data_IF_479216751734
#
_entry.id   IF_479216751734
#
_cell.length_a   1.000
_cell.length_b   1.000
_cell.length_c   1.000
_cell.angle_alpha   90.00
_cell.angle_beta   90.00
_cell.angle_gamma   90.00
#
_symmetry.space_group_name_H-M   'P 1'
#
loop_
_entity.id
_entity.type
_entity.pdbx_description
1 polymer ?
#
# COMPACT_ATOMS: atom_id res chain seq x y z
N UNK A 1 -11.03 39.16 6.20
CA UNK A 1 -11.46 39.02 4.75
C UNK A 1 -9.59 39.01 4.11
N UNK A 2 -8.60 37.96 3.92
CA UNK A 2 -9.06 37.29 2.83
C UNK A 2 -8.60 35.43 3.59
N UNK A 3 -9.60 34.33 3.12
CA UNK A 3 -9.43 33.10 2.90
C UNK A 3 -7.79 32.25 2.63
N UNK A 4 -7.61 31.84 2.83
CA UNK A 4 -6.29 31.05 2.50
C UNK A 4 -6.79 30.21 1.30
N UNK A 5 -6.29 29.71 -0.13
CA UNK A 5 -6.34 28.98 -0.73
C UNK A 5 -5.67 27.72 -0.51
N UNK A 6 -6.41 27.04 -0.11
CA UNK A 6 -6.74 25.41 0.23
C UNK A 6 -7.07 24.78 -0.90
N UNK A 7 -6.19 24.40 -1.61
CA UNK A 7 -6.57 23.63 -2.97
C UNK A 7 -7.59 22.48 -2.91
N UNK A 8 -8.64 22.07 -2.51
CA UNK A 8 -9.32 20.65 -2.34
C UNK A 8 -8.91 19.26 -2.95
N UNK A 9 -9.03 18.26 -2.59
CA UNK A 9 -8.48 16.92 -2.96
C UNK A 9 -9.84 16.80 -4.47
N UNK A 10 -10.69 17.80 -4.64
CA UNK A 10 -11.12 17.35 -5.67
C UNK A 10 -10.65 18.50 -6.63
N UNK A 11 -10.06 19.40 -6.20
CA UNK A 11 -9.70 20.36 -7.30
C UNK A 11 -8.34 19.96 -8.01
N UNK A 12 -7.58 19.20 -6.43
CA UNK A 12 -6.65 18.54 -7.25
C UNK A 12 -6.54 17.41 -8.14
N UNK A 13 -7.82 16.66 -7.78
CA UNK A 13 -8.42 15.75 -9.13
C UNK A 13 -8.70 16.11 -10.40
N UNK A 14 -9.70 17.20 -10.03
CA UNK A 14 -9.93 18.22 -11.34
C UNK A 14 -9.40 18.44 -12.03
N UNK A 15 -7.78 19.15 -12.10
CA UNK A 15 -6.99 19.75 -12.45
C UNK A 15 -6.44 18.64 -13.13
N UNK A 16 -6.27 18.01 -12.84
CA UNK A 16 -4.95 16.81 -12.93
C UNK A 16 -6.01 16.24 -14.31
N UNK A 17 -7.28 16.36 -14.26
CA UNK A 17 -8.32 16.35 -15.58
C UNK A 17 -8.65 16.81 -16.45
N UNK A 18 -8.61 18.16 -16.59
CA UNK A 18 -8.80 19.16 -17.57
C UNK A 18 -7.49 18.94 -18.47
N UNK A 19 -6.49 18.94 -17.52
CA UNK A 19 -4.79 19.09 -18.56
C UNK A 19 -4.70 17.64 -19.19
N UNK A 20 -5.42 16.44 -19.06
CA UNK A 20 -5.47 15.19 -19.86
C UNK A 20 -6.36 15.71 -21.20
N UNK A 21 -7.42 16.43 -20.79
CA UNK A 21 -8.70 15.89 -22.08
C UNK A 21 -8.20 17.59 -23.04
N UNK A 22 -6.91 17.83 -22.46
CA UNK A 22 -6.78 19.26 -23.71
C UNK A 22 -5.67 18.66 -24.71
N UNK A 23 -5.26 17.25 -24.33
CA UNK A 23 -3.90 16.79 -24.94
C UNK A 23 -4.69 15.75 -26.27
N UNK A 24 -6.15 16.06 -25.60
CA UNK A 24 -6.53 14.49 -26.83
C UNK A 24 -7.25 15.06 -28.50
N UNK A 25 -7.53 16.50 -28.18
CA UNK A 25 -8.02 17.52 -29.56
C UNK A 25 -6.42 17.38 -30.83
N UNK A 26 -5.21 17.29 -29.88
CA UNK A 26 -4.11 17.79 -31.08
C UNK A 26 -3.34 15.92 -31.21
N UNK A 27 -3.99 15.26 -32.43
CA UNK A 27 -2.83 14.23 -32.14
C UNK A 27 -1.99 14.60 -33.61
N UNK A 28 -1.22 14.46 -32.83
CA UNK A 28 0.30 13.98 -33.90
C UNK A 28 0.65 12.85 -33.07
N UNK A 29 1.21 11.76 -33.42
CA UNK A 29 2.10 11.13 -32.66
C UNK A 29 3.39 11.50 -32.69
N UNK A 30 3.68 11.74 -31.65
CA UNK A 30 5.02 12.34 -30.37
C UNK A 30 5.00 12.07 -29.31
N UNK A 31 5.52 10.98 -29.03
CA UNK A 31 5.96 10.00 -27.43
C UNK A 31 6.52 10.53 -26.62
N UNK A 32 6.54 11.87 -26.16
CA UNK A 32 7.08 12.49 -24.95
C UNK A 32 5.45 12.80 -24.22
N UNK A 33 5.20 11.84 -23.15
CA UNK A 33 4.56 12.48 -22.31
C UNK A 33 5.33 12.89 -20.63
N UNK A 34 5.15 14.36 -21.17
CA UNK A 34 5.46 15.43 -20.37
C UNK A 34 4.97 15.55 -18.84
N UNK A 35 5.13 15.04 -18.00
CA UNK A 35 4.61 15.23 -16.75
C UNK A 35 4.90 16.90 -16.69
N UNK A 36 3.87 17.50 -16.23
CA UNK A 36 3.97 19.09 -16.38
C UNK A 36 4.79 19.93 -15.65
N UNK A 37 5.84 20.84 -16.47
CA UNK A 37 6.64 21.13 -15.83
C UNK A 37 7.22 22.07 -14.27
N UNK A 38 6.24 22.07 -13.55
CA UNK A 38 5.52 22.64 -12.28
C UNK A 38 5.41 22.45 -11.24
N UNK A 39 5.61 21.03 -11.20
CA UNK A 39 6.26 20.15 -9.80
C UNK A 39 6.85 20.53 -8.63
N UNK A 40 6.23 20.89 -7.75
CA UNK A 40 7.28 21.50 -6.53
C UNK A 40 6.37 20.41 -5.38
N UNK A 41 7.38 19.55 -5.27
CA UNK A 41 7.49 18.38 -4.04
C UNK A 41 7.12 18.78 -2.74
N UNK A 42 7.59 19.84 -2.56
CA UNK A 42 7.64 20.24 -0.92
C UNK A 42 6.11 21.28 -0.87
N UNK A 43 6.08 21.34 -1.76
CA UNK A 43 4.13 22.71 -1.70
C UNK A 43 3.07 20.82 -1.47
N UNK A 44 3.33 19.77 -2.68
CA UNK A 44 2.59 18.68 -2.04
C UNK A 44 2.94 17.51 -1.35
N UNK A 45 4.37 17.76 -0.46
CA UNK A 45 4.85 17.25 0.88
C UNK A 45 3.60 17.99 2.02
N UNK A 46 3.98 19.16 2.37
CA UNK A 46 3.41 20.09 2.92
C UNK A 46 1.20 20.19 2.62
N UNK A 47 1.19 19.72 1.80
CA UNK A 47 -0.45 19.64 1.77
C UNK A 47 -0.43 18.37 1.84
N UNK A 48 -0.10 17.42 1.78
CA UNK A 48 0.01 15.72 2.01
C UNK A 48 -0.17 15.77 3.74
N UNK A 49 1.11 16.32 4.77
CA UNK A 49 0.66 16.46 5.70
C UNK A 49 -0.47 16.95 6.67
N UNK A 50 -0.91 17.87 5.92
CA UNK A 50 -1.95 18.71 6.52
C UNK A 50 -2.85 17.92 5.97
N UNK A 51 -3.21 17.00 5.10
CA UNK A 51 -4.70 16.48 5.03
C UNK A 51 -4.58 15.37 6.32
N UNK A 52 -3.32 14.92 6.88
CA UNK A 52 -2.95 13.66 7.87
C UNK A 52 -2.76 14.18 9.26
N UNK A 53 -3.06 15.61 9.22
CA UNK A 53 -3.47 16.41 10.27
C UNK A 53 -2.07 16.48 11.32
N UNK A 54 -1.83 17.32 10.15
CA UNK A 54 0.38 17.05 10.74
C UNK A 54 0.98 18.73 10.15
N UNK A 55 1.99 18.63 10.72
CA UNK A 55 2.67 19.98 9.79
C UNK A 55 4.04 19.44 8.94
N UNK A 56 4.42 20.13 7.72
CA UNK A 56 6.03 19.50 7.36
C UNK A 56 7.46 20.04 8.71
N UNK A 57 6.46 21.04 9.22
CA UNK A 57 7.60 21.62 10.44
C UNK A 57 7.34 20.87 11.93
N UNK A 58 6.64 19.51 11.78
CA UNK A 58 6.26 18.74 13.19
C UNK A 58 7.97 18.29 13.66
N UNK A 59 8.45 17.73 12.82
CA UNK A 59 9.93 17.35 13.52
C UNK A 59 11.30 18.22 13.74
N UNK A 60 10.49 19.79 13.73
CA UNK A 60 11.35 20.46 14.33
C UNK A 60 13.00 21.01 13.88
N UNK A 61 13.08 19.99 12.09
CA UNK A 61 14.61 20.48 11.98
C UNK A 61 13.69 20.63 10.30
N UNK A 62 14.79 20.91 9.08
CA UNK A 62 14.91 21.32 8.11
C UNK A 62 14.38 19.79 7.11
N UNK A 63 13.23 19.77 6.49
CA UNK A 63 12.82 18.24 5.55
C UNK A 63 13.76 19.26 4.12
N UNK A 64 14.05 18.32 3.50
CA UNK A 64 15.36 18.20 1.86
C UNK A 64 14.66 16.88 1.28
N UNK A 65 14.40 17.41 0.16
CA UNK A 65 13.65 16.07 -0.87
C UNK A 65 14.78 16.43 -1.99
N UNK A 66 15.75 15.35 -2.90
CA UNK A 66 16.83 15.67 -3.61
C UNK A 66 16.62 14.37 -4.87
N UNK A 67 17.52 14.92 -5.52
CA UNK A 67 16.75 14.24 -7.48
C UNK A 67 15.21 14.71 -7.94
N UNK A 68 15.11 14.12 -8.89
CA UNK A 68 13.85 14.45 -9.84
C UNK A 68 13.26 13.53 -10.54
N UNK A 69 12.19 13.81 -10.67
CA UNK A 69 10.78 13.22 -11.35
C UNK A 69 10.42 13.39 -12.69
N UNK A 70 10.32 12.77 -13.53
CA UNK A 70 9.84 11.43 -13.73
C UNK A 70 11.23 10.51 -13.66
N UNK A 71 11.47 9.38 -12.82
CA UNK A 71 12.84 8.42 -12.78
C UNK A 71 12.17 7.03 -13.65
N UNK A 72 11.19 6.96 -13.61
CA UNK A 72 10.95 5.41 -14.68
C UNK A 72 9.69 6.01 -15.48
N UNK A 73 9.75 5.77 -16.94
CA UNK A 73 8.57 6.15 -17.84
C UNK A 73 7.33 5.72 -17.43
N UNK A 74 6.67 6.19 -16.78
CA UNK A 74 5.13 6.18 -15.62
C UNK A 74 4.37 7.71 -16.02
N UNK A 75 2.86 7.26 -16.05
CA UNK A 75 2.14 8.38 -16.42
C UNK A 75 2.25 9.15 -14.52
N UNK A 76 2.74 8.22 -14.13
CA UNK A 76 2.99 8.73 -12.48
C UNK A 76 4.32 8.78 -12.10
N UNK A 77 4.53 10.12 -11.43
CA UNK A 77 5.39 10.78 -10.43
C UNK A 77 5.90 9.47 -9.76
N UNK A 78 6.14 8.65 -9.95
CA UNK A 78 6.89 7.50 -8.88
C UNK A 78 7.77 7.41 -7.51
N UNK A 79 8.92 8.29 -7.86
CA UNK A 79 9.74 8.87 -7.17
C UNK A 79 8.60 9.70 -5.35
N UNK A 80 8.20 10.50 -6.34
CA UNK A 80 7.63 11.23 -5.47
C UNK A 80 6.31 10.66 -5.03
N UNK A 81 5.17 9.87 -5.43
CA UNK A 81 4.62 9.05 -5.01
C UNK A 81 5.27 8.25 -3.80
N UNK A 82 6.34 7.69 -4.14
CA UNK A 82 7.10 7.04 -2.55
C UNK A 82 7.79 7.45 -1.60
N UNK A 83 8.39 8.96 -1.77
CA UNK A 83 9.13 9.62 -0.94
C UNK A 83 8.14 10.79 0.06
N UNK A 84 6.77 11.17 -0.63
CA UNK A 84 6.24 11.88 0.08
C UNK A 84 5.62 11.21 1.20
N UNK A 85 5.43 9.99 1.40
CA UNK A 85 4.17 9.08 2.73
C UNK A 85 5.92 8.60 3.80
N UNK A 86 7.15 7.89 2.95
CA UNK A 86 7.95 7.90 3.60
C UNK A 86 8.60 8.95 4.31
N UNK A 87 8.58 10.37 4.07
CA UNK A 87 9.02 11.58 4.51
C UNK A 87 7.87 12.17 5.54
N UNK A 88 6.66 11.76 5.09
CA UNK A 88 5.90 12.17 6.49
C UNK A 88 5.99 10.84 7.63
N UNK A 89 5.99 9.50 7.40
CA UNK A 89 6.17 8.48 7.85
C UNK A 89 7.64 9.25 9.40
N UNK A 90 8.87 9.51 8.60
CA UNK A 90 9.95 10.62 8.81
C UNK A 90 9.95 11.48 9.85
N UNK A 91 8.63 12.32 9.10
CA UNK A 91 8.23 13.65 9.83
C UNK A 91 7.70 13.63 11.33
N UNK A 92 6.79 12.78 11.32
CA UNK A 92 5.86 12.23 12.35
C UNK A 92 6.76 11.22 13.32
N UNK A 93 7.69 10.16 13.28
CA UNK A 93 8.74 10.04 13.66
C UNK A 93 9.84 10.96 14.95
N UNK A 94 10.15 11.80 13.93
CA UNK A 94 11.50 12.90 14.57
C UNK A 94 9.62 14.22 15.43
N UNK A 95 8.85 14.22 15.42
CA UNK A 95 7.83 15.41 15.92
C UNK A 95 7.31 14.38 17.52
N UNK A 96 7.43 13.13 17.43
CA UNK A 96 7.42 12.06 18.32
C UNK A 96 8.89 12.29 19.26
N UNK A 97 9.51 12.02 19.01
CA UNK A 97 11.37 12.50 19.26
C UNK A 97 11.38 13.37 20.52
N UNK A 98 10.71 14.88 18.77
CA UNK A 98 11.46 15.92 19.90
C UNK A 98 10.01 16.10 20.99
N UNK A 99 8.86 15.67 20.79
CA UNK A 99 8.18 15.78 22.31
C UNK A 99 8.74 15.25 23.56
N UNK A 100 9.54 14.03 23.14
CA UNK A 100 9.98 13.32 23.95
C UNK A 100 11.09 13.48 24.86
N UNK A 101 11.99 14.53 23.94
CA UNK A 101 13.63 14.84 24.23
C UNK A 101 13.52 16.64 23.75
N UNK A 102 12.93 17.09 23.61
CA UNK A 102 13.08 18.46 22.95
C UNK A 102 14.04 18.84 22.11
N UNK A 103 14.63 17.26 21.36
CA UNK A 103 15.53 17.81 20.07
C UNK A 103 14.42 17.45 18.60
N UNK A 104 14.75 18.20 17.57
CA UNK A 104 14.27 18.34 16.57
C UNK A 104 15.75 17.59 15.57
N UNK A 105 15.17 17.03 14.25
CA UNK A 105 15.61 16.24 13.34
C UNK A 105 15.60 17.13 12.17
N UNK A 106 17.02 17.54 11.17
CA UNK A 106 16.98 17.30 10.00
C UNK A 106 16.53 15.69 9.26
N UNK A 107 15.78 16.22 7.72
CA UNK A 107 14.96 14.65 7.52
C UNK A 107 15.57 15.26 6.13
N UNK A 108 16.11 14.04 5.02
CA UNK A 108 16.60 14.25 3.74
C UNK A 108 16.01 12.55 3.24
N UNK A 109 15.54 12.73 2.01
CA UNK A 109 15.44 11.55 0.96
C UNK A 109 15.36 11.95 -0.38
N UNK A 110 15.90 11.25 -0.76
CA UNK A 110 16.12 11.16 -2.40
C UNK A 110 15.08 10.16 -3.15
N UNK A 111 15.04 11.26 -4.34
CA UNK A 111 13.63 10.47 -5.25
C UNK A 111 14.00 9.28 -5.70
N UNK A 112 15.00 9.15 -6.06
CA UNK A 112 16.17 7.96 -6.76
C UNK A 112 15.90 6.78 -5.96
N UNK A 113 16.51 6.69 -4.47
CA UNK A 113 15.86 5.56 -3.91
C UNK A 113 14.71 5.59 -3.33
N UNK A 114 13.85 6.22 -3.37
CA UNK A 114 12.86 6.63 -2.58
C UNK A 114 11.85 4.96 -3.46
N UNK A 115 12.21 5.21 -4.57
CA UNK A 115 11.54 4.22 -5.47
C UNK A 115 11.59 2.40 -4.66
N UNK A 116 12.49 2.04 -3.94
CA UNK A 116 12.32 0.84 -3.70
C UNK A 116 11.97 0.93 -2.36
N UNK A 117 11.53 1.82 -1.56
CA UNK A 117 11.37 2.08 0.16
C UNK A 117 10.35 0.88 0.59
N UNK A 118 9.12 0.34 0.11
CA UNK A 118 8.48 -0.74 -0.07
C UNK A 118 9.07 -2.06 0.09
N UNK A 119 9.79 -2.34 -0.41
CA UNK A 119 10.81 -3.80 -0.50
C UNK A 119 12.34 -3.49 0.15
N UNK A 120 12.63 -3.28 0.86
CA UNK A 120 14.62 -2.81 1.13
C UNK A 120 14.82 -4.49 0.93
N UNK A 121 14.68 -5.32 0.62
CA UNK A 121 15.04 -6.93 0.41
C UNK A 121 15.77 -6.15 -1.15
N UNK A 122 14.54 -6.13 -1.72
CA UNK A 122 14.58 -6.17 -3.52
C UNK A 122 15.34 -4.40 -3.91
N UNK A 123 15.23 -3.25 -2.57
CA UNK A 123 15.91 -2.38 -2.85
C UNK A 123 17.51 -2.80 -2.69
N UNK A 124 18.16 -3.76 -1.53
CA UNK A 124 19.52 -4.14 -1.53
C UNK A 124 19.81 -4.75 -2.92
N UNK A 125 19.03 -5.88 -3.04
CA UNK A 125 19.58 -6.72 -4.27
C UNK A 125 19.71 -5.62 -5.93
N UNK A 126 18.49 -4.53 -6.10
CA UNK A 126 18.66 -4.34 -7.12
C UNK A 126 20.04 -2.87 -7.09
N UNK A 127 20.61 -2.40 -5.69
CA UNK A 127 21.44 -1.15 -5.50
C UNK A 127 22.70 -1.90 -6.09
N UNK A 128 22.78 -3.11 -5.26
CA UNK A 128 24.28 -4.72 -5.30
C UNK A 128 24.13 -4.80 -7.14
N UNK A 129 23.03 -5.25 -8.09
CA UNK A 129 22.99 -5.42 -9.04
C UNK A 129 23.35 -3.82 -9.53
N UNK A 130 22.83 -2.80 -9.10
CA UNK A 130 23.36 -1.65 -10.43
C UNK A 130 25.17 -1.54 -10.24
N UNK A 131 25.73 -1.59 -8.90
CA UNK A 131 27.02 -1.59 -8.61
C UNK A 131 28.21 -2.60 -9.35
N UNK A 132 27.34 -3.61 -9.45
CA UNK A 132 28.00 -5.19 -10.54
C UNK A 132 27.70 -4.62 -12.31
N UNK A 133 27.06 -3.36 -12.26
CA UNK A 133 26.59 -3.07 -13.67
C UNK A 133 25.43 -4.03 -14.68
N UNK A 134 24.76 -4.50 -14.13
CA UNK A 134 23.81 -5.47 -14.42
C UNK A 134 22.81 -5.26 -14.51
N UNK A 135 22.58 -4.08 -13.87
CA UNK A 135 21.18 -2.94 -14.07
C UNK A 135 21.91 -1.58 -14.00
N UNK A 136 21.38 -0.92 -15.18
CA UNK A 136 21.79 0.39 -15.50
C UNK A 136 21.99 1.50 -14.30
N UNK A 137 22.33 2.23 -13.58
CA UNK A 137 22.21 3.42 -12.90
C UNK A 137 21.34 4.18 -12.95
N UNK A 138 21.09 4.72 -14.39
CA UNK A 138 19.75 5.80 -15.34
C UNK A 138 18.55 4.72 -15.99
N UNK A 139 18.23 3.71 -15.13
CA UNK A 139 17.14 2.76 -15.47
C UNK A 139 17.19 1.79 -14.20
N UNK A 140 16.99 2.27 -12.60
CA UNK A 140 16.83 1.37 -11.93
C UNK A 140 15.93 0.27 -11.66
N UNK A 141 14.69 0.23 -12.49
CA UNK A 141 14.03 -0.24 -12.36
C UNK A 141 14.10 -1.77 -13.84
N UNK A 142 14.50 -2.86 -13.56
CA UNK A 142 14.93 -3.30 -14.31
C UNK A 142 13.55 -4.06 -15.47
N UNK A 143 13.35 -4.09 -16.79
CA UNK A 143 12.38 -4.63 -17.38
C UNK A 143 11.54 -5.82 -16.64
N UNK A 144 12.22 -6.44 -16.48
CA UNK A 144 12.20 -8.17 -15.81
C UNK A 144 12.69 -8.30 -14.58
N UNK A 145 11.95 -8.94 -13.57
CA UNK A 145 11.64 -8.89 -11.73
C UNK A 145 13.47 -9.53 -11.74
N UNK A 146 14.38 -9.23 -10.75
CA UNK A 146 15.17 -9.58 -10.50
C UNK A 146 15.03 -10.39 -9.27
N UNK A 147 14.85 -11.70 -9.31
CA UNK A 147 14.56 -12.70 -8.28
C UNK A 147 15.91 -12.84 -7.53
N UNK A 148 15.75 -12.42 -6.24
CA UNK A 148 16.37 -12.70 -5.13
C UNK A 148 17.05 -14.32 -4.48
N UNK A 149 18.26 -14.47 -4.83
CA UNK A 149 18.49 -15.53 -4.35
C UNK A 149 19.47 -15.62 -3.33
N UNK A 150 19.41 -17.39 -2.64
CA UNK A 150 20.05 -17.25 -1.13
C UNK A 150 21.06 -18.92 -2.25
N UNK A 151 22.04 -18.51 -1.60
CA UNK A 151 23.63 -19.10 -1.92
C UNK A 151 22.95 -19.92 -3.87
N UNK A 152 22.53 -19.24 -4.61
CA UNK A 152 22.20 -19.71 -6.12
C UNK A 152 20.69 -20.22 -5.94
N UNK A 153 20.11 -20.41 -5.11
CA UNK A 153 18.80 -20.66 -5.28
C UNK A 153 17.71 -19.63 -5.27
N UNK A 154 16.34 -19.72 -5.79
CA UNK A 154 15.17 -19.03 -5.41
C UNK A 154 14.61 -18.76 -4.00
N UNK A 155 14.43 -17.93 -3.88
CA UNK A 155 13.66 -17.61 -2.37
C UNK A 155 12.56 -18.36 -2.95
N UNK A 156 11.65 -18.51 -1.88
CA UNK A 156 10.46 -19.56 -2.33
C UNK A 156 9.31 -18.37 -2.00
N UNK A 157 8.83 -18.15 -3.44
CA UNK A 157 7.42 -17.51 -3.41
C UNK A 157 6.80 -18.48 -4.63
N UNK A 158 6.03 -19.82 -3.94
CA UNK A 158 5.62 -20.90 -4.23
C UNK A 158 3.37 -19.93 -4.85
N UNK A 159 3.31 -20.63 -6.26
CA UNK A 159 2.58 -19.79 -6.34
C UNK A 159 2.39 -18.18 -6.63
N UNK A 160 3.26 -17.55 -6.46
CA UNK A 160 3.12 -16.05 -6.32
C UNK A 160 4.48 -15.57 -7.81
N UNK A 161 5.63 -15.92 -7.67
CA UNK A 161 6.61 -15.97 -8.64
C UNK A 161 6.26 -17.18 -10.09
N UNK A 162 6.36 -17.35 -11.46
CA UNK A 162 5.86 -17.78 -12.12
C UNK A 162 4.57 -18.33 -12.39
N UNK A 163 3.21 -17.96 -11.59
CA UNK A 163 2.12 -18.29 -11.35
C UNK A 163 1.69 -17.09 -12.55
N UNK A 164 0.81 -17.49 -13.76
CA UNK A 164 -0.05 -16.81 -14.21
C UNK A 164 -0.81 -15.44 -14.36
N UNK A 165 -1.27 -15.91 -13.12
CA UNK A 165 -2.52 -15.15 -12.49
C UNK A 165 -1.81 -13.59 -11.74
N UNK A 166 -0.53 -14.07 -11.67
CA UNK A 166 0.61 -12.69 -10.88
C UNK A 166 1.07 -11.51 -11.73
N UNK A 167 0.64 -10.41 -11.29
CA UNK A 167 1.00 -9.06 -11.95
C UNK A 167 1.00 -9.10 -13.39
N UNK A 168 -0.08 -9.63 -14.28
CA UNK A 168 -0.18 -9.64 -15.78
C UNK A 168 -1.87 -8.67 -15.86
N UNK A 169 -2.24 -8.07 -16.48
CA UNK A 169 -3.68 -8.04 -17.23
C UNK A 169 -3.50 -8.88 -18.19
N UNK A 170 -5.23 -9.46 -18.57
CA UNK A 170 -5.63 -10.12 -19.94
C UNK A 170 -6.86 -9.42 -20.09
N UNK A 171 -7.13 -9.56 -21.52
CA UNK A 171 -7.39 -8.99 -22.36
C UNK A 171 -9.13 -9.36 -22.38
N UNK A 172 -10.22 -9.24 -22.17
CA UNK A 172 -11.67 -10.01 -22.02
C UNK A 172 -12.22 -9.75 -23.55
N UNK A 173 -13.39 -10.25 -23.29
CA UNK A 173 -14.27 -10.44 -24.74
C UNK A 173 -14.72 -8.92 -25.45
N UNK A 174 -14.70 -8.24 -24.78
CA UNK A 174 -15.09 -6.71 -24.76
C UNK A 174 -14.05 -5.77 -24.91
N UNK A 175 -13.07 -6.38 -25.14
CA UNK A 175 -11.67 -5.63 -25.52
C UNK A 175 -11.33 -4.73 -24.14
N UNK A 176 -11.49 -5.03 -23.12
CA UNK A 176 -10.89 -4.56 -21.84
C UNK A 176 -9.80 -5.25 -21.14
N UNK A 177 -9.31 -4.75 -20.23
CA UNK A 177 -7.91 -5.38 -19.42
C UNK A 177 -8.27 -5.45 -18.17
N UNK A 178 -8.39 -7.06 -17.53
CA UNK A 178 -8.95 -7.13 -16.25
C UNK A 178 -6.94 -8.08 -15.53
N UNK A 179 -7.12 -7.09 -14.46
CA UNK A 179 -6.12 -8.14 -13.50
C UNK A 179 -6.47 -8.66 -12.53
N UNK A 180 -6.75 -9.99 -12.50
CA UNK A 180 -6.75 -11.25 -11.41
C UNK A 180 -5.49 -11.52 -10.47
N UNK A 181 -5.93 -11.47 -9.24
CA UNK A 181 -4.78 -12.49 -8.47
C UNK A 181 -4.97 -13.52 -8.21
N UNK A 182 -3.75 -14.69 -8.38
CA UNK A 182 -4.09 -16.04 -7.55
C UNK A 182 -2.69 -16.07 -7.38
N UNK A 183 -1.94 -15.33 -6.45
CA UNK A 183 -1.30 -15.24 -5.54
C UNK A 183 -0.97 -16.09 -4.64
N UNK A 184 -2.36 -16.94 -3.94
CA UNK A 184 -2.63 -17.32 -2.77
C UNK A 184 -3.37 -18.93 -3.20
N UNK A 185 -3.21 -19.72 -3.09
CA UNK A 185 -3.93 -20.96 -3.09
C UNK A 185 -5.31 -20.77 -3.35
N UNK A 186 -5.67 -19.83 -2.62
CA UNK A 186 -7.25 -20.19 -2.13
C UNK A 186 -7.55 -19.16 -2.85
N UNK A 187 -7.43 -17.95 -3.43
CA UNK A 187 -7.30 -17.14 -4.65
C UNK A 187 -7.07 -17.65 -5.61
N UNK A 188 -5.96 -18.48 -6.33
CA UNK A 188 -5.83 -19.60 -7.42
C UNK A 188 -7.19 -19.77 -7.76
N UNK A 189 -7.56 -20.79 -6.66
CA UNK A 189 -8.37 -21.52 -6.74
C UNK A 189 -10.06 -21.05 -7.29
N UNK A 190 -10.43 -20.03 -6.47
CA UNK A 190 -11.59 -19.08 -6.92
C UNK A 190 -11.50 -18.42 -8.25
N UNK A 191 -10.58 -17.84 -8.69
CA UNK A 191 -10.44 -17.75 -10.01
C UNK A 191 -10.90 -18.24 -11.10
N UNK A 192 -9.49 -19.72 -10.56
CA UNK A 192 -10.04 -20.81 -11.49
C UNK A 192 -11.29 -21.20 -12.11
N UNK A 193 -11.74 -21.53 -10.89
CA UNK A 193 -13.08 -21.70 -10.98
C UNK A 193 -14.42 -20.97 -11.54
N UNK A 194 -14.26 -19.33 -11.31
CA UNK A 194 -15.38 -18.44 -11.86
C UNK A 194 -14.87 -18.25 -13.16
N UNK A 195 -13.28 -18.48 -13.79
CA UNK A 195 -13.43 -18.60 -14.82
C UNK A 195 -13.90 -19.57 -15.46
N UNK A 196 -13.90 -20.74 -14.87
CA UNK A 196 -14.44 -22.15 -15.19
C UNK A 196 -13.52 -22.56 -16.33
N UNK A 197 -12.15 -22.52 -15.82
CA UNK A 197 -11.03 -22.94 -16.71
C UNK A 197 -9.73 -23.94 -16.07
N UNK A 198 -8.95 -24.70 -16.23
CA UNK A 198 -8.05 -25.48 -15.66
C UNK A 198 -6.86 -24.69 -15.86
N UNK A 199 -6.12 -24.55 -14.94
CA UNK A 199 -4.67 -24.16 -15.00
C UNK A 199 -4.07 -24.40 -15.57
N UNK A 200 -3.51 -22.85 -16.06
CA UNK A 200 -2.48 -22.82 -17.38
C UNK A 200 -2.68 -21.36 -17.90
N UNK A 201 -1.68 -20.67 -18.37
CA UNK A 201 -1.56 -19.59 -19.46
C UNK A 201 -2.59 -19.29 -20.08
N UNK A 202 -2.54 -20.59 -21.21
CA UNK A 202 -3.05 -20.36 -22.46
C UNK A 202 -4.71 -20.58 -22.03
N UNK A 203 -4.75 -21.62 -21.00
CA UNK A 203 -6.35 -21.86 -21.11
C UNK A 203 -6.87 -20.55 -20.09
N UNK A 204 -6.46 -19.85 -19.35
CA UNK A 204 -6.55 -18.32 -18.89
C UNK A 204 -6.76 -17.46 -19.83
N UNK A 205 -5.85 -16.97 -20.80
CA UNK A 205 -6.10 -16.03 -21.71
C UNK A 205 -7.43 -16.62 -22.40
N UNK A 206 -7.85 -17.77 -22.62
CA UNK A 206 -8.61 -18.18 -23.81
C UNK A 206 -9.89 -17.98 -23.20
N UNK A 207 -10.24 -18.19 -21.38
CA UNK A 207 -11.64 -18.01 -20.75
C UNK A 207 -11.77 -16.49 -20.71
N UNK A 208 -10.98 -15.39 -20.57
CA UNK A 208 -10.60 -14.39 -20.44
C UNK A 208 -11.03 -13.76 -21.61
N UNK A 209 -11.24 -14.12 -22.23
CA UNK A 209 -11.69 -13.58 -24.09
C UNK A 209 -13.48 -14.39 -23.92
N UNK A 210 -13.46 -14.90 -23.29
CA UNK A 210 -15.42 -15.61 -23.07
C UNK A 210 -16.21 -14.47 -22.10
N UNK A 211 -15.10 -13.59 -21.53
CA UNK A 211 -16.12 -13.29 -20.45
C UNK A 211 -16.25 -11.22 -20.59
N UNK A 212 -17.40 -10.67 -20.35
CA UNK A 212 -16.92 -9.32 -20.47
C UNK A 212 -16.93 -8.29 -19.30
N UNK A 213 -15.73 -7.86 -18.85
CA UNK A 213 -15.00 -7.71 -17.81
C UNK A 213 -15.58 -7.31 -16.62
N UNK A 214 -16.86 -6.52 -16.60
CA UNK A 214 -17.36 -5.72 -15.44
C UNK A 214 -18.14 -6.67 -14.96
N UNK A 215 -18.82 -7.55 -15.67
CA UNK A 215 -19.82 -8.83 -15.46
C UNK A 215 -18.54 -9.48 -14.60
N UNK A 216 -17.55 -10.25 -15.03
CA UNK A 216 -16.57 -10.88 -14.35
C UNK A 216 -16.21 -10.92 -12.88
N UNK A 217 -16.09 -9.07 -13.04
CA UNK A 217 -15.56 -8.52 -12.19
C UNK A 217 -16.53 -8.76 -10.46
N UNK A 218 -17.76 -8.77 -11.09
CA UNK A 218 -18.74 -9.11 -10.34
C UNK A 218 -19.18 -10.71 -9.65
N UNK A 219 -19.03 -11.57 -10.86
CA UNK A 219 -18.93 -12.81 -10.38
C UNK A 219 -18.10 -13.35 -9.90
N UNK A 220 -16.39 -12.82 -10.36
CA UNK A 220 -15.70 -13.10 -8.98
C UNK A 220 -15.39 -12.30 -7.76
N UNK A 221 -16.28 -11.52 -7.68
CA UNK A 221 -16.25 -10.66 -6.39
C UNK A 221 -17.06 -11.13 -5.11
N UNK A 222 -18.23 -11.31 -6.15
CA UNK A 222 -19.53 -12.70 -5.44
C UNK A 222 -18.89 -14.38 -4.68
N UNK A 223 -17.67 -14.33 -5.62
CA UNK A 223 -17.07 -15.63 -5.19
C UNK A 223 -15.86 -15.66 -4.28
N UNK A 224 -15.45 -14.20 -3.84
CA UNK A 224 -14.40 -13.63 -2.85
C UNK A 224 -13.50 -13.61 -3.12
N UNK A 225 -13.09 -14.01 -4.55
CA UNK A 225 -12.16 -13.56 -6.27
C UNK A 225 -11.12 -12.41 -5.18
N UNK A 226 -10.36 -12.09 -5.98
CA UNK A 226 -9.73 -10.73 -6.06
C UNK A 226 -8.92 -10.61 -7.68
N UNK A 227 -9.97 -9.38 -8.19
CA UNK A 227 -9.71 -9.05 -9.61
C UNK A 227 -10.11 -7.17 -9.82
N UNK A 228 -9.86 -7.19 -10.47
CA UNK A 228 -10.42 -5.63 -11.05
C UNK A 228 -10.53 -5.86 -12.44
N UNK A 229 -11.40 -4.65 -13.08
CA UNK A 229 -11.21 -4.09 -14.54
C UNK A 229 -10.69 -2.88 -14.32
N UNK A 230 -9.39 -2.58 -15.59
CA UNK A 230 -9.08 -1.53 -15.76
C UNK A 230 -9.91 -0.47 -16.26
N UNK A 231 -9.89 0.59 -15.47
CA UNK A 231 -10.84 1.11 -15.26
C UNK A 231 -10.31 3.12 -16.10
N UNK A 232 -10.33 3.82 -16.65
CA UNK A 232 -10.54 4.85 -16.86
C UNK A 232 -10.44 5.79 -15.48
N UNK A 233 -9.60 7.21 -15.67
CA UNK A 233 -9.80 8.06 -14.45
C UNK A 233 -11.55 8.50 -14.49
N UNK A 234 -11.72 8.86 -15.38
CA UNK A 234 -13.28 9.12 -15.47
C UNK A 234 -14.41 7.95 -14.91
N UNK A 235 -14.00 7.06 -15.55
CA UNK A 235 -14.76 5.54 -14.54
C UNK A 235 -14.67 5.59 -13.16
N UNK A 236 -13.29 5.64 -12.77
CA UNK A 236 -13.45 5.63 -11.59
C UNK A 236 -13.91 6.41 -10.52
N UNK A 237 -13.78 7.89 -11.19
CA UNK A 237 -14.95 8.93 -10.64
C UNK A 237 -16.38 8.70 -10.17
N UNK A 238 -16.53 8.18 -11.51
CA UNK A 238 -17.93 8.34 -11.83
C UNK A 238 -18.60 6.61 -11.16
N UNK A 239 -17.32 5.66 -10.76
CA UNK A 239 -17.82 4.31 -10.28
C UNK A 239 -18.48 5.12 -8.53
N UNK A 240 -19.14 4.55 -7.72
CA UNK A 240 -20.01 4.23 -6.17
C UNK A 240 -18.75 4.71 -5.53
N UNK A 241 -17.79 3.69 -5.20
CA UNK A 241 -16.51 3.79 -4.41
C UNK A 241 -15.94 4.77 -4.80
N UNK A 242 -15.58 5.41 -6.15
CA UNK A 242 -14.71 6.65 -6.40
C UNK A 242 -15.23 7.98 -5.84
N UNK A 243 -16.36 7.99 -6.26
CA UNK A 243 -17.63 9.39 -5.77
C UNK A 243 -17.42 9.40 -3.96
N UNK A 244 -17.47 7.99 -3.11
CA UNK A 244 -17.36 7.71 -1.73
C UNK A 244 -16.19 8.19 -0.88
N UNK A 245 -14.98 7.91 -1.87
CA UNK A 245 -13.62 7.91 -1.44
C UNK A 245 -13.06 9.18 -1.56
N UNK A 246 -13.46 10.24 -2.95
CA UNK A 246 -13.57 11.52 -2.91
C UNK A 246 -14.00 12.37 -2.11
N UNK A 247 -14.86 12.05 -1.47
CA UNK A 247 -15.19 12.61 -0.21
C UNK A 247 -14.74 12.23 1.35
N UNK A 248 -14.42 11.69 1.28
CA UNK A 248 -13.68 10.93 2.32
C UNK A 248 -11.83 11.49 2.70
N UNK A 249 -11.92 11.90 4.09
CA UNK A 249 -10.50 12.09 4.22
C UNK A 249 -9.09 11.03 4.15
N UNK A 250 -8.23 11.58 3.29
CA UNK A 250 -6.62 10.52 3.21
C UNK A 250 -6.84 9.64 4.92
N UNK A 251 -6.99 9.91 6.13
CA UNK A 251 -6.65 9.19 6.94
C UNK A 251 -7.85 9.80 7.84
N UNK A 252 -8.58 8.28 8.42
CA UNK A 252 -9.73 8.44 9.01
C UNK A 252 -9.63 8.16 10.59
N UNK A 253 -9.54 9.22 11.39
CA UNK A 253 -9.43 8.64 13.11
C UNK A 253 -10.89 8.20 13.93
N UNK A 254 -11.32 6.87 14.23
CA UNK A 254 -12.39 6.89 14.66
C UNK A 254 -11.61 6.21 15.96
N UNK A 255 -12.86 7.22 17.00
CA UNK A 255 -12.38 6.89 18.77
C UNK A 255 -13.41 5.76 19.02
N UNK A 256 -13.10 4.52 19.37
CA UNK A 256 -13.90 3.25 19.55
C UNK A 256 -13.98 2.96 21.17
N UNK A 257 -13.38 4.26 21.63
CA UNK A 257 -13.56 3.83 23.68
C UNK A 257 -13.01 5.33 24.24
N UNK A 258 -13.64 5.22 25.43
CA UNK A 258 -12.74 6.39 26.42
C UNK A 258 -11.84 5.55 27.02
N UNK A 259 -10.47 6.44 27.04
CA UNK A 259 -9.44 5.94 28.00
C UNK A 259 -8.83 7.16 28.69
N UNK A 260 -7.89 7.03 29.79
CA UNK A 260 -7.06 7.65 29.69
C UNK A 260 -5.98 7.81 28.86
N UNK A 261 -5.36 9.14 28.30
CA UNK A 261 -3.90 9.21 27.81
C UNK A 261 -3.22 7.84 28.56
N UNK A 262 -2.42 7.72 27.54
CA UNK A 262 -1.05 6.75 27.63
C UNK A 262 0.21 7.27 27.78
N UNK A 263 1.15 7.73 29.09
CA UNK A 263 2.09 8.23 28.74
C UNK A 263 3.01 7.68 28.47
N UNK A 264 3.99 8.76 27.86
CA UNK A 264 5.33 8.13 26.81
C UNK A 264 5.86 7.84 28.00
N UNK A 265 7.17 6.37 27.74
CA UNK A 265 7.94 6.01 28.79
C UNK A 265 8.64 6.47 29.00
N UNK A 266 9.64 6.64 30.16
CA UNK A 266 10.70 7.26 30.65
C UNK A 266 11.72 7.34 29.21
N UNK A 267 13.23 7.92 29.46
CA UNK A 267 14.45 7.74 28.81
C UNK A 267 14.13 6.99 27.69
N UNK A 268 13.52 7.45 26.44
CA UNK A 268 13.81 6.87 25.03
C UNK A 268 14.89 6.32 24.66
N UNK A 269 14.99 5.57 23.74
CA UNK A 269 16.12 5.71 23.30
C UNK A 269 15.66 5.26 21.80
N UNK A 270 14.79 5.54 21.15
CA UNK A 270 14.06 5.57 20.10
C UNK A 270 12.29 6.44 20.23
N UNK A 271 12.16 6.98 18.67
CA UNK A 271 10.66 7.53 19.01
C UNK A 271 9.89 6.52 19.37
N UNK A 272 9.31 5.61 19.03
CA UNK A 272 8.31 4.81 19.76
C UNK A 272 8.66 3.46 20.84
N UNK A 273 9.50 3.89 21.57
CA UNK A 273 10.30 3.61 22.85
C UNK A 273 9.31 3.24 23.69
N UNK A 274 8.97 1.75 24.25
CA UNK A 274 7.45 1.61 24.80
C UNK A 274 6.48 1.10 24.49
N UNK A 275 6.56 1.84 22.64
CA UNK A 275 5.08 1.88 22.61
C UNK A 275 5.10 -0.20 21.77
N UNK A 276 3.77 -0.73 22.15
CA UNK A 276 3.32 -1.90 21.38
C UNK A 276 2.56 -2.21 20.29
N UNK A 277 2.15 -2.45 19.36
CA UNK A 277 2.04 -2.91 18.14
C UNK A 277 1.27 -3.65 17.81
N UNK A 278 0.05 -4.02 17.84
CA UNK A 278 -0.46 -5.70 16.80
C UNK A 278 -0.44 -5.52 15.89
N UNK A 279 0.47 -6.15 15.29
CA UNK A 279 0.07 -6.25 13.73
C UNK A 279 -0.92 -7.31 13.16
N UNK A 280 -1.91 -6.81 12.95
CA UNK A 280 -3.17 -7.81 12.53
C UNK A 280 -3.48 -8.18 11.02
N UNK A 281 -2.39 -7.82 10.18
CA UNK A 281 -2.24 -7.57 8.83
C UNK A 281 -1.64 -8.85 7.57
N UNK A 282 -2.14 -9.10 6.59
CA UNK A 282 -1.44 -10.05 5.94
C UNK A 282 -0.46 -9.06 4.85
N UNK A 283 0.34 -9.79 5.35
CA UNK A 283 1.48 -9.32 3.62
C UNK A 283 2.39 -8.37 3.34
N UNK A 284 1.95 -7.44 2.81
CA UNK A 284 2.72 -6.23 2.34
C UNK A 284 2.43 -5.17 2.85
N UNK A 285 1.17 -3.84 2.82
CA UNK A 285 0.82 -2.74 2.77
C UNK A 285 1.17 -2.70 4.37
N UNK A 286 0.25 -3.51 5.14
CA UNK A 286 -0.13 -3.64 6.41
C UNK A 286 1.02 -3.92 7.67
N UNK A 287 1.66 -4.87 7.09
CA UNK A 287 3.13 -5.65 7.22
C UNK A 287 4.17 -4.64 7.57
N UNK A 288 4.85 -3.86 6.12
CA UNK A 288 5.10 -2.88 5.78
C UNK A 288 5.40 -1.31 6.94
N UNK A 289 4.07 -1.01 7.16
CA UNK A 289 3.66 -0.20 8.23
C UNK A 289 4.30 -0.65 9.31
N UNK A 290 4.15 -2.03 9.67
CA UNK A 290 4.43 -2.23 11.10
C UNK A 290 5.56 -2.25 11.45
N UNK A 291 6.35 -3.36 10.35
CA UNK A 291 7.89 -2.93 10.29
C UNK A 291 8.37 -1.48 10.53
N UNK A 292 8.07 -0.97 9.98
CA UNK A 292 8.02 0.75 9.97
C UNK A 292 8.14 1.38 11.27
N UNK A 293 7.00 0.84 12.01
CA UNK A 293 6.90 1.30 13.50
C UNK A 293 8.36 0.61 14.54
N UNK A 294 8.64 -1.08 14.26
CA UNK A 294 9.45 -1.68 14.21
C UNK A 294 10.69 -0.57 14.45
N UNK A 295 11.31 -0.54 13.28
CA UNK A 295 12.27 0.51 12.88
C UNK A 295 12.62 2.01 13.96
N UNK A 296 11.57 2.52 13.74
CA UNK A 296 11.22 3.03 15.61
C UNK A 296 11.23 3.05 16.84
N UNK A 297 11.11 1.38 16.76
CA UNK A 297 11.56 1.25 18.70
C UNK A 297 10.06 0.74 18.95
N UNK A 298 9.08 0.33 18.40
CA UNK A 298 7.93 0.05 18.90
C UNK A 298 8.17 -1.56 18.74
N UNK A 299 7.63 -1.82 19.66
CA UNK A 299 7.36 -3.64 20.43
C UNK A 299 6.38 -4.24 19.13
N UNK A 300 6.61 -4.65 18.56
CA UNK A 300 5.88 -5.36 17.55
C UNK A 300 5.54 -6.44 17.46
N UNK A 301 3.98 -6.95 17.70
CA UNK A 301 3.71 -8.86 17.55
C UNK A 301 2.87 -8.75 16.21
N UNK A 302 3.26 -9.52 15.12
CA UNK A 302 2.52 -9.91 14.31
C UNK A 302 1.78 -11.19 14.87
N UNK A 303 0.17 -11.53 14.03
CA UNK A 303 -0.39 -12.37 14.77
C UNK A 303 -0.49 -12.98 13.13
N UNK A 304 -0.79 -14.22 12.58
CA UNK A 304 -1.04 -15.21 12.10
C UNK A 304 -1.69 -16.38 12.37
N UNK A 305 -2.67 -16.82 11.50
CA UNK A 305 -3.07 -18.44 11.36
C UNK A 305 -2.53 -18.97 11.34
N UNK A 306 -2.10 -20.35 12.42
CA UNK A 306 -1.05 -21.28 12.18
C UNK A 306 -1.32 -22.36 11.16
N UNK A 307 -2.47 -22.50 10.08
CA UNK A 307 -2.75 -22.55 8.83
C UNK A 307 -2.54 -21.38 7.80
N UNK A 308 -2.39 -20.27 7.99
CA UNK A 308 -2.31 -19.38 7.36
C UNK A 308 -0.74 -19.56 5.84
N UNK A 309 -1.03 -19.95 4.99
CA UNK A 309 -0.64 -19.81 3.47
C UNK A 309 0.14 -18.21 3.67
N UNK A 310 1.56 -18.51 3.64
CA UNK A 310 2.36 -17.27 3.04
C UNK A 310 3.85 -17.31 2.32
N UNK A 311 4.46 -16.58 1.67
CA UNK A 311 5.24 -16.93 0.79
C UNK A 311 6.54 -16.50 2.13
N UNK A 312 7.82 -17.61 1.85
CA UNK A 312 8.92 -16.84 2.23
C UNK A 312 9.50 -15.90 1.77
N UNK A 313 9.46 -15.68 0.31
CA UNK A 313 10.29 -14.40 0.20
C UNK A 313 9.80 -13.08 0.43
N UNK A 314 8.22 -13.09 1.27
CA UNK A 314 7.56 -12.21 1.36
C UNK A 314 7.63 -11.77 3.11
N UNK A 315 7.23 -13.03 3.91
CA UNK A 315 8.03 -13.35 5.25
C UNK A 315 9.39 -12.77 5.50
N UNK A 316 10.21 -12.43 5.16
CA UNK A 316 11.68 -12.35 5.14
C UNK A 316 11.55 -11.08 5.01
N UNK A 317 11.19 -9.81 4.00
CA UNK A 317 11.36 -9.01 4.29
C UNK A 317 10.26 -8.13 5.05
N UNK A 318 8.79 -8.02 4.70
CA UNK A 318 8.59 -7.93 5.71
C UNK A 318 7.92 -7.57 7.08
N UNK A 319 8.70 -8.63 7.52
CA UNK A 319 8.11 -9.17 9.23
C UNK A 319 9.41 -8.93 10.09
N UNK A 320 10.53 -8.28 9.31
CA UNK A 320 11.75 -7.92 10.04
C UNK A 320 11.35 -6.57 11.22
N UNK A 321 11.98 -7.13 12.35
CA UNK A 321 11.86 -6.42 13.62
C UNK A 321 10.68 -6.38 14.85
N UNK A 322 9.75 -8.06 13.69
CA UNK A 322 8.37 -7.97 14.51
C UNK A 322 8.83 -9.25 15.51
N UNK A 323 8.21 -9.81 16.01
CA UNK A 323 7.98 -10.64 16.61
C UNK A 323 6.87 -11.36 16.33
N UNK A 324 6.11 -12.89 16.29
CA UNK A 324 4.83 -13.81 15.44
C UNK A 324 4.25 -14.70 16.80
N UNK A 325 3.48 -14.64 16.58
CA UNK A 325 2.34 -15.68 17.20
C UNK A 325 1.22 -16.17 16.19
N UNK A 326 1.33 -17.32 16.62
CA UNK A 326 -0.45 -17.74 15.60
C UNK A 326 -1.06 -18.02 16.81
N UNK A 327 -2.16 -17.07 16.20
CA UNK A 327 -3.57 -17.40 16.50
C UNK A 327 -4.53 -16.91 15.81
N UNK A 328 -5.53 -17.88 15.93
CA UNK A 328 -7.13 -18.08 15.01
C UNK A 328 -8.30 -17.29 16.05
N UNK A 329 -8.09 -15.87 15.74
CA UNK A 329 -9.26 -14.90 16.73
C UNK A 329 -10.63 -15.31 16.07
N UNK A 330 -10.82 -16.06 15.15
CA UNK A 330 -12.27 -16.70 14.71
C UNK A 330 -12.22 -18.16 16.44
N UNK A 331 -11.51 -18.35 16.57
CA UNK A 331 -11.80 -19.58 17.83
C UNK A 331 -11.78 -18.45 19.06
N UNK A 332 -13.28 -18.96 20.04
CA UNK A 332 -13.39 -17.78 20.81
C UNK A 332 -12.40 -18.29 22.05
N UNK A 333 -11.27 -19.49 22.42
CA UNK A 333 -10.86 -19.10 23.31
C UNK A 333 -9.01 -18.85 23.12
N UNK A 334 -8.71 -18.89 21.50
CA UNK A 334 -7.47 -18.25 21.27
C UNK A 334 -7.68 -16.54 21.04
N UNK A 335 -9.01 -16.41 21.19
CA UNK A 335 -9.24 -14.60 21.22
C UNK A 335 -9.93 -14.47 22.31
N UNK A 336 -9.91 -15.25 23.33
CA UNK A 336 -10.29 -14.85 25.09
C UNK A 336 -9.02 -14.99 25.30
N UNK A 337 -7.86 -15.59 25.03
CA UNK A 337 -6.47 -15.50 25.15
C UNK A 337 -6.21 -14.45 25.07
N UNK A 338 -5.97 -14.09 23.74
CA UNK A 338 -5.17 -12.73 23.35
C UNK A 338 -6.32 -11.59 24.21
N UNK A 339 -7.57 -11.37 24.03
CA UNK A 339 -7.85 -10.28 24.89
C UNK A 339 -7.63 -9.82 26.41
N UNK A 340 -7.46 -11.62 27.25
CA UNK A 340 -7.01 -11.54 28.57
C UNK A 340 -5.08 -11.30 28.71
N UNK A 341 -4.58 -10.69 27.57
CA UNK A 341 -3.12 -10.19 27.42
C UNK A 341 -3.31 -9.16 27.41
N UNK A 342 -4.16 -8.33 26.95
CA UNK A 342 -4.52 -6.94 26.83
C UNK A 342 -4.57 -5.99 28.17
N UNK A 343 -4.48 -6.57 29.32
CA UNK A 343 -4.86 -5.88 30.86
C UNK A 343 -4.00 -6.43 31.69
N UNK A 344 -3.00 -5.35 32.77
CA UNK A 344 -3.28 -4.06 32.75
C UNK A 344 -1.54 -3.75 32.35
N UNK A 345 -2.04 -3.41 30.99
CA UNK A 345 -0.43 -3.11 29.68
C UNK A 345 -0.91 -2.39 29.16
N UNK A 346 0.13 -1.27 28.92
CA UNK A 346 -0.21 -0.09 28.10
C UNK A 346 0.04 -0.48 26.57
N UNK A 347 -1.05 -0.14 25.86
CA UNK A 347 -1.94 -0.59 24.86
C UNK A 347 -1.14 -0.89 23.45
N UNK A 348 -2.19 -2.15 22.82
CA UNK A 348 -1.61 -2.19 21.85
C UNK A 348 -2.44 -1.38 20.63
N UNK A 349 -1.83 -0.71 19.42
CA UNK A 349 -2.45 -0.37 18.32
C UNK A 349 -3.02 -1.10 17.90
N UNK A 350 -3.85 -0.95 16.93
CA UNK A 350 -4.29 -1.85 15.65
C UNK A 350 -4.71 -1.50 14.46
N UNK A 351 -4.33 -1.32 12.91
CA UNK A 351 -4.68 -0.51 12.12
C UNK A 351 -6.05 -2.36 11.54
N UNK A 352 -6.41 -1.76 11.84
CA UNK A 352 -7.95 -2.84 11.18
C UNK A 352 -8.86 -2.38 10.05
N UNK A 353 -8.57 -2.66 8.96
CA UNK A 353 -9.37 -1.66 7.07
C UNK A 353 -10.71 -2.31 7.22
N UNK A 354 -11.09 -2.75 8.29
CA UNK A 354 -12.59 -3.57 8.38
C UNK A 354 -13.42 -3.05 9.17
N UNK A 355 -13.42 -1.84 10.07
CA UNK A 355 -14.18 -1.22 10.68
C UNK A 355 -14.23 -0.07 10.26
N UNK A 356 -14.69 -0.11 8.65
CA UNK A 356 -15.99 0.86 7.91
C UNK A 356 -17.50 0.63 8.57
N UNK A 357 -18.33 2.13 9.36
CA UNK A 357 -19.43 1.64 9.42
C UNK A 357 -19.96 1.39 8.67
N UNK A 358 -21.47 0.22 9.04
CA UNK A 358 -22.28 -0.21 7.85
C UNK A 358 -23.29 0.90 7.69
N UNK A 359 -23.16 2.30 8.37
CA UNK A 359 -23.89 3.78 7.54
C UNK A 359 -23.28 3.86 6.13
N UNK A 360 -22.11 3.35 5.86
CA UNK A 360 -20.97 3.98 4.99
C UNK A 360 -21.04 2.82 3.73
N UNK A 361 -21.75 1.49 4.21
CA UNK A 361 -21.57 0.27 3.22
C UNK A 361 -23.23 1.16 2.10
N UNK A 362 -21.88 1.38 0.97
CA UNK A 362 -23.56 1.49 0.06
C UNK A 362 -24.31 0.37 -0.55
N UNK A 363 -25.37 0.14 -0.77
CA UNK A 363 -25.67 -1.19 -1.09
C UNK A 363 -25.77 -2.13 -2.02
N UNK A 364 -24.34 -2.67 -2.14
CA UNK A 364 -23.61 -3.68 -2.84
C UNK A 364 -24.75 -4.71 -2.68
N UNK A 365 -25.46 -5.23 -3.60
CA UNK A 365 -26.21 -6.23 -3.42
C UNK A 365 -25.68 -8.09 -3.34
N UNK A 366 -24.59 -7.55 -2.50
CA UNK A 366 -23.73 -8.76 -1.69
C UNK A 366 -24.34 -9.06 -0.29
N UNK A 367 -26.19 -10.02 -0.11
CA UNK A 367 -25.99 -10.61 0.59
C UNK A 367 -25.24 -11.35 0.99
N UNK A 368 -24.39 -11.29 2.24
CA UNK A 368 -23.77 -12.27 2.93
C UNK A 368 -24.55 -12.91 3.73
N UNK A 369 -25.36 -14.49 3.14
CA UNK A 369 -25.86 -15.19 3.40
C UNK A 369 -25.02 -15.89 4.97
N UNK A 370 -25.61 -16.15 6.07
CA UNK A 370 -25.16 -16.81 7.04
C UNK A 370 -25.80 -18.17 7.04
N UNK A 371 -24.61 -18.92 6.75
CA UNK A 371 -24.83 -20.06 6.71
C UNK A 371 -24.84 -21.19 8.01
N UNK A 372 -25.77 -21.55 8.85
CA UNK A 372 -25.71 -22.27 10.61
C UNK A 372 -24.29 -22.54 11.03
#
# INVERSE_FOLDING_TARGET
>A
MSASDSVSRREVLQIGGMAAAGAIVSSGISSTASAADSFDINRTFASFMHEIGSSATDGGGKVTFTGADPIVRSHFRVGACMAIPAMGAGVGAAAIWRERTGQGQDLTVDLRESVYNVNPLIGAILLMAQREGTVPAADPIPRDFVIPTVNGLMLQAPVGLGNPMTFVPFETKDGRFFNVTGAYPHLNERALQALKCPPGRDNIVKAFKQVNAFEFEDELNAAGGVGVVHRTRAEWLAHPEGQALAQAPLVEMVKIADSAPVPWAPHPAQPLSGVRVMSNTHVIAGTCSSRTLAEYGAQVLHIARDQSFEHEALVIDVNVGMRSAFVDLRNPDQNKRMKGRRAPLPTWSACRWSDIPASRRLPARCRCRHWP
#
